data_IF_766040166498
#
_entry.id   IF_766040166498
#
_cell.length_a   1.000
_cell.length_b   1.000
_cell.length_c   1.000
_cell.angle_alpha   90.00
_cell.angle_beta   90.00
_cell.angle_gamma   90.00
#
_symmetry.space_group_name_H-M   'P 1'
#
loop_
_entity.id
_entity.type
_entity.pdbx_description
1 polymer ?
#
# COMPACT_ATOMS: atom_id res chain seq x y z
N UNK A 1 -8.92 1.18 16.06
CA UNK A 1 -8.74 1.29 15.47
C UNK A 1 -9.16 1.22 13.79
N UNK A 2 -8.60 2.09 12.60
CA UNK A 2 -9.97 2.51 11.60
C UNK A 2 -9.47 1.13 10.53
N UNK A 3 -10.54 0.70 9.56
CA UNK A 3 -9.89 0.08 8.48
C UNK A 3 -10.17 0.84 7.48
N UNK A 4 -8.64 1.05 6.75
CA UNK A 4 -8.70 1.57 5.07
C UNK A 4 -8.47 0.63 3.70
N UNK A 5 -8.35 1.37 3.11
CA UNK A 5 -8.89 0.37 1.40
C UNK A 5 -7.86 1.27 0.91
N UNK A 6 -7.00 0.25 -0.47
CA UNK A 6 -6.13 0.99 -1.41
C UNK A 6 -6.38 0.68 -2.68
N UNK A 7 -7.06 1.21 -3.58
CA UNK A 7 -6.99 0.21 -4.81
C UNK A 7 -6.23 1.08 -5.75
N UNK A 8 -5.41 0.72 -6.44
CA UNK A 8 -4.96 1.52 -7.34
C UNK A 8 -3.47 0.96 -7.27
N UNK A 9 -2.44 1.79 -8.46
CA UNK A 9 -1.66 1.76 -8.90
C UNK A 9 -0.06 1.24 -7.60
N UNK A 10 0.35 0.34 -7.96
CA UNK A 10 1.94 0.29 -6.69
C UNK A 10 2.52 1.12 -8.10
N UNK A 11 3.95 1.75 -8.09
CA UNK A 11 5.43 2.22 -8.26
C UNK A 11 6.19 1.46 -7.33
N UNK A 12 7.25 1.01 -7.66
CA UNK A 12 8.37 0.57 -7.54
C UNK A 12 9.69 1.68 -7.94
N UNK A 13 10.18 2.93 -7.62
CA UNK A 13 10.75 3.63 -8.35
C UNK A 13 10.03 4.48 -9.07
N UNK A 14 10.10 4.87 -10.44
CA UNK A 14 9.69 5.66 -11.42
C UNK A 14 8.77 4.25 -12.04
N UNK A 15 8.43 2.90 -12.00
CA UNK A 15 7.66 1.92 -12.36
C UNK A 15 6.62 1.45 -12.13
N UNK A 16 5.60 1.52 -12.64
CA UNK A 16 4.35 1.06 -12.63
C UNK A 16 4.64 -0.39 -12.25
N UNK A 17 4.41 -0.96 -10.70
CA UNK A 17 4.42 -2.95 -11.03
C UNK A 17 3.46 -3.23 -11.19
N UNK A 18 2.47 -2.73 -10.55
CA UNK A 18 0.88 -2.71 -10.41
C UNK A 18 0.10 -1.92 -10.96
N UNK A 19 -1.12 -2.31 -12.16
CA UNK A 19 -2.14 -1.35 -12.11
C UNK A 19 -3.45 -1.23 -11.47
N UNK A 20 -3.60 -2.53 -11.09
CA UNK A 20 -5.17 -2.61 -10.19
C UNK A 20 -5.01 -3.37 -8.77
N UNK A 21 -3.93 -2.86 -8.19
CA UNK A 21 -3.32 -3.45 -6.65
C UNK A 21 -5.05 -3.06 -5.55
N UNK A 22 -5.33 -4.23 -5.17
CA UNK A 22 -6.23 -3.75 -4.07
C UNK A 22 -5.82 -4.49 -2.97
N UNK A 23 -6.13 -3.35 -1.90
CA UNK A 23 -5.46 -3.97 0.01
C UNK A 23 -5.95 -3.45 0.69
N UNK A 24 -6.23 -4.07 1.75
CA UNK A 24 -6.74 -3.22 3.12
C UNK A 24 -6.00 -3.68 4.61
N UNK A 25 -6.35 -3.15 5.53
CA UNK A 25 -5.34 -2.52 6.85
C UNK A 25 -5.76 -2.29 7.68
N UNK A 26 -5.72 -2.34 9.02
CA UNK A 26 -6.01 -1.69 10.07
C UNK A 26 -5.02 -0.93 10.97
N UNK A 27 -5.43 0.28 10.51
CA UNK A 27 -4.25 1.73 10.85
C UNK A 27 -4.87 2.59 12.21
N UNK A 28 -4.15 3.27 12.99
CA UNK A 28 -4.37 4.84 13.50
C UNK A 28 -5.08 6.18 12.60
N UNK A 29 -3.88 6.32 11.54
CA UNK A 29 -3.91 6.93 10.93
C UNK A 29 -4.09 6.30 9.27
N UNK A 30 -3.80 7.60 8.14
CA UNK A 30 -3.91 7.53 6.81
C UNK A 30 -2.52 6.77 6.52
N UNK A 31 -1.08 7.61 7.02
CA UNK A 31 -0.27 7.05 7.07
C UNK A 31 0.53 6.04 7.76
N UNK A 32 -0.41 5.84 8.80
CA UNK A 32 -0.10 4.15 8.75
C UNK A 32 -0.20 3.50 8.18
N UNK A 33 -2.01 3.29 8.00
CA UNK A 33 -2.29 2.64 6.28
C UNK A 33 -1.69 2.50 5.69
N UNK A 34 -0.85 3.58 4.78
CA UNK A 34 0.22 3.28 3.80
C UNK A 34 1.03 2.72 3.97
N UNK A 35 1.90 2.86 5.20
CA UNK A 35 2.85 2.10 5.75
C UNK A 35 2.74 0.75 5.44
N UNK A 36 1.35 0.78 6.01
CA UNK A 36 1.36 -0.98 6.60
C UNK A 36 1.32 -1.57 5.17
N UNK A 37 0.15 -0.88 4.08
CA UNK A 37 -0.52 -1.58 2.77
C UNK A 37 1.19 -2.05 1.94
N UNK A 38 2.19 -0.90 2.00
CA UNK A 38 3.59 -1.21 1.23
C UNK A 38 3.98 -2.34 1.52
N UNK A 39 4.04 -2.53 2.74
CA UNK A 39 4.85 -3.90 3.60
C UNK A 39 4.12 -4.68 2.99
N UNK A 40 2.92 -5.14 2.91
CA UNK A 40 2.00 -6.18 2.59
C UNK A 40 2.62 -6.26 1.32
N UNK A 41 2.81 -5.69 0.56
CA UNK A 41 2.62 -5.73 -0.87
C UNK A 41 4.49 -6.60 -1.39
N UNK A 42 5.27 -5.96 -0.35
CA UNK A 42 6.42 -6.24 -0.20
C UNK A 42 7.06 -8.18 0.03
N UNK A 43 5.85 -7.89 0.82
CA UNK A 43 6.23 -9.36 1.65
C UNK A 43 5.55 -10.34 0.73
N UNK A 44 4.52 -9.96 0.14
CA UNK A 44 3.64 -11.16 -0.62
C UNK A 44 4.20 -11.35 -2.51
N UNK A 45 5.60 -10.54 -2.61
CA UNK A 45 6.32 -10.40 -3.73
C UNK A 45 7.33 -10.94 -3.19
N UNK A 46 7.95 -10.94 -2.09
CA UNK A 46 9.30 -11.62 -1.72
C UNK A 46 10.49 -10.49 -2.15
N UNK A 47 9.80 -8.95 -1.67
CA UNK A 47 11.26 -8.26 -1.96
C UNK A 47 11.49 -7.58 -0.47
N UNK A 48 12.42 -6.91 -0.69
CA UNK A 48 13.16 -7.20 1.18
C UNK A 48 12.70 -5.86 1.47
N UNK A 49 13.31 -5.30 2.84
CA UNK A 49 12.57 -4.33 3.58
C UNK A 49 13.06 -3.03 3.26
N UNK A 50 14.25 -3.06 2.24
CA UNK A 50 14.34 -2.44 1.52
C UNK A 50 13.99 -1.60 0.41
N UNK A 51 13.33 -2.25 -0.22
CA UNK A 51 12.57 -2.11 -1.40
C UNK A 51 11.87 -0.86 -1.41
N UNK A 52 11.92 0.55 -2.21
CA UNK A 52 10.90 0.96 -2.05
C UNK A 52 9.48 0.99 -3.01
N UNK A 53 8.58 1.18 -2.29
CA UNK A 53 7.45 0.78 -2.93
C UNK A 53 6.47 1.85 -2.86
N UNK A 54 5.61 2.23 -3.97
CA UNK A 54 4.78 3.78 -3.32
C UNK A 54 3.55 3.21 -3.77
N UNK A 55 2.44 4.21 -3.05
CA UNK A 55 1.06 3.72 -3.35
C UNK A 55 0.40 5.11 -3.66
N UNK A 56 0.72 5.69 -5.10
CA UNK A 56 0.40 6.90 -5.64
C UNK A 56 -0.99 7.44 -5.10
N UNK A 57 -1.80 6.24 -4.90
CA UNK A 57 -3.07 6.86 -5.14
C UNK A 57 -3.71 7.49 -4.04
N UNK A 58 -5.32 7.16 -3.48
CA UNK A 58 -5.52 7.62 -2.46
C UNK A 58 -5.76 6.29 -1.54
N UNK A 59 -5.82 6.68 -0.40
CA UNK A 59 -6.33 5.36 0.86
C UNK A 59 -7.55 5.96 1.22
N UNK A 60 -8.41 5.48 1.12
CA UNK A 60 -10.05 5.43 1.33
C UNK A 60 -9.96 5.03 3.12
N UNK A 61 -10.79 5.64 3.84
CA UNK A 61 -11.57 5.12 5.22
C UNK A 61 -12.58 4.11 4.83
N UNK A 62 -12.58 2.94 5.79
CA UNK A 62 -13.95 2.36 5.20
C UNK A 62 -14.57 2.42 6.64
N UNK A 63 -16.27 2.92 6.45
CA UNK A 63 -16.49 2.85 7.49
C UNK A 63 -17.60 1.69 7.96
#
# INVERSE_FOLDING_TARGET
MNKYIYKGQIKRFDTIVETNWIGTTYAASETKARSNLAYQYKKNNNLTAGARVSLPGKIELVR
#
